data_IF_140023655484
#
_entry.id   IF_140023655484
#
_cell.length_a   1.000
_cell.length_b   1.000
_cell.length_c   1.000
_cell.angle_alpha   90.00
_cell.angle_beta   90.00
_cell.angle_gamma   90.00
#
_symmetry.space_group_name_H-M   'P 1'
#
loop_
_entity.id
_entity.type
_entity.pdbx_description
1 polymer ?
#
# COMPACT_ATOMS: atom_id res chain seq x y z
N UNK A 1 -0.77 7.89 0.98
CA UNK A 1 0.56 8.49 1.32
C UNK A 1 1.89 8.06 1.17
N UNK A 2 2.89 7.72 0.07
CA UNK A 2 3.99 7.26 -0.26
C UNK A 2 4.85 8.36 -0.42
N UNK A 3 5.68 7.49 0.75
CA UNK A 3 7.38 8.46 0.42
C UNK A 3 8.51 7.87 0.07
N UNK A 4 8.93 8.68 -0.57
CA UNK A 4 10.08 8.14 -1.74
C UNK A 4 11.60 8.67 -1.46
N UNK A 5 12.38 8.03 -0.46
CA UNK A 5 13.68 8.44 -0.37
C UNK A 5 14.75 8.13 -1.68
N UNK A 6 15.08 9.46 -2.04
CA UNK A 6 16.01 9.60 -3.17
C UNK A 6 17.57 9.91 -2.62
N UNK A 7 18.40 10.26 -3.50
CA UNK A 7 20.35 10.98 -2.92
C UNK A 7 20.35 11.84 -4.13
N UNK A 8 21.00 13.07 -4.30
CA UNK A 8 21.69 13.75 -5.47
C UNK A 8 22.61 12.76 -5.95
N UNK A 9 23.02 12.19 -5.23
CA UNK A 9 24.10 10.82 -6.09
C UNK A 9 23.50 9.42 -6.41
N UNK A 10 22.06 9.29 -6.90
CA UNK A 10 20.95 8.43 -6.90
C UNK A 10 21.52 8.17 -8.34
N UNK A 11 21.86 7.43 -8.86
CA UNK A 11 21.57 7.42 -10.61
C UNK A 11 20.40 6.49 -10.89
N UNK A 12 19.39 6.03 -10.42
CA UNK A 12 18.60 5.16 -9.97
C UNK A 12 17.04 5.86 -9.85
N UNK A 13 17.30 7.02 -9.30
CA UNK A 13 16.03 7.53 -8.58
C UNK A 13 15.26 7.99 -9.85
N UNK A 14 15.91 9.10 -10.76
CA UNK A 14 14.52 9.39 -11.80
C UNK A 14 13.95 8.14 -12.69
N UNK A 15 15.14 7.16 -12.70
CA UNK A 15 14.32 6.03 -13.35
C UNK A 15 12.79 5.52 -12.29
N UNK A 16 13.13 5.59 -11.39
CA UNK A 16 11.81 5.03 -10.37
C UNK A 16 10.72 6.17 -10.36
N UNK A 17 11.17 7.57 -10.42
CA UNK A 17 10.57 8.72 -10.58
C UNK A 17 9.62 8.34 -11.80
N UNK A 18 10.08 8.26 -13.18
CA UNK A 18 9.66 7.85 -14.32
C UNK A 18 8.36 6.79 -14.28
N UNK A 19 8.82 5.84 -13.72
CA UNK A 19 8.34 4.66 -13.88
C UNK A 19 7.08 5.04 -12.55
N UNK A 20 7.11 5.86 -11.44
CA UNK A 20 5.96 6.18 -10.27
C UNK A 20 5.19 7.02 -11.41
N UNK A 21 5.52 7.96 -12.47
CA UNK A 21 4.78 8.74 -12.86
C UNK A 21 3.85 8.43 -13.87
N UNK A 22 4.41 6.92 -14.30
CA UNK A 22 4.10 6.58 -15.64
C UNK A 22 2.62 5.41 -15.32
N UNK A 23 3.11 4.49 -13.89
CA UNK A 23 1.57 4.36 -13.22
C UNK A 23 0.89 5.06 -12.79
N UNK A 24 1.47 6.11 -11.86
CA UNK A 24 0.29 6.87 -11.37
C UNK A 24 -0.70 7.70 -12.19
N UNK A 25 -0.35 8.21 -13.36
CA UNK A 25 -1.11 8.90 -14.78
C UNK A 25 -2.33 7.14 -15.28
N UNK A 26 -1.82 5.61 -15.12
CA UNK A 26 -3.02 5.01 -15.65
C UNK A 26 -3.62 4.88 -14.58
N UNK A 27 -3.23 4.90 -13.31
CA UNK A 27 -4.36 4.85 -12.07
C UNK A 27 -5.09 5.77 -11.61
N UNK A 28 -4.42 7.21 -11.94
CA UNK A 28 -5.49 8.29 -11.48
C UNK A 28 -5.25 8.36 -10.04
N UNK A 29 -3.90 7.88 -9.68
CA UNK A 29 -3.78 8.01 -7.99
C UNK A 29 -2.92 9.21 -7.96
N UNK A 30 -2.31 9.94 -8.48
CA UNK A 30 -1.22 11.23 -8.61
C UNK A 30 -1.32 12.05 -7.27
N UNK A 31 -2.03 11.97 -6.30
CA UNK A 31 -2.10 13.07 -5.36
C UNK A 31 -1.00 12.58 -3.70
N UNK A 32 -0.44 11.64 -3.93
CA UNK A 32 0.02 11.48 -2.28
C UNK A 32 1.62 11.04 -2.57
N UNK A 33 2.60 11.01 -3.40
CA UNK A 33 3.82 10.61 -3.54
C UNK A 33 4.13 11.77 -3.06
N UNK A 34 5.61 11.82 -1.83
CA UNK A 34 5.93 12.96 -1.43
C UNK A 34 7.48 12.46 -2.01
N UNK A 35 8.36 12.80 -2.26
CA UNK A 35 10.04 12.71 -2.32
C UNK A 35 10.65 13.58 -0.88
N UNK A 36 11.42 12.57 -0.30
CA UNK A 36 12.13 13.11 0.53
C UNK A 36 13.90 12.60 0.62
N UNK A 37 14.53 13.88 -0.33
CA UNK A 37 16.33 13.94 -0.26
C UNK A 37 16.97 13.36 1.10
N UNK A 38 17.54 11.97 1.20
CA UNK A 38 18.24 11.80 2.49
C UNK A 38 19.17 12.63 2.87
N UNK A 39 20.01 13.54 1.95
CA UNK A 39 21.31 13.92 1.90
C UNK A 39 20.81 15.58 2.85
N UNK A 40 19.69 15.74 2.37
CA UNK A 40 19.08 17.04 3.20
C UNK A 40 18.15 17.01 4.56
N UNK A 41 18.06 15.33 4.40
CA UNK A 41 16.92 15.00 5.45
C UNK A 41 17.42 13.83 6.29
N UNK A 42 18.25 14.04 6.71
CA UNK A 42 19.31 12.41 7.16
C UNK A 42 18.62 11.92 8.30
N UNK A 43 17.46 12.62 9.30
CA UNK A 43 17.13 12.18 10.36
C UNK A 43 15.50 11.28 9.86
N UNK A 44 14.75 12.14 8.74
CA UNK A 44 14.00 11.53 8.11
C UNK A 44 14.33 9.99 8.05
N UNK A 45 15.04 10.02 7.32
CA UNK A 45 15.79 8.76 6.35
C UNK A 45 16.13 7.78 7.79
N UNK A 46 16.32 8.47 8.89
CA UNK A 46 16.92 7.06 9.90
C UNK A 46 15.94 6.77 10.66
N UNK A 47 14.73 7.55 10.80
CA UNK A 47 13.53 7.02 11.67
C UNK A 47 12.73 6.37 10.54
N UNK A 48 12.87 6.41 9.11
CA UNK A 48 12.28 5.17 8.25
C UNK A 48 12.89 4.24 7.95
N UNK A 49 14.51 4.20 8.80
CA UNK A 49 15.57 2.76 8.79
C UNK A 49 16.03 2.93 7.11
N UNK A 50 16.14 4.12 6.41
CA UNK A 50 16.07 4.11 4.75
C UNK A 50 17.76 3.92 5.10
N UNK A 51 17.79 2.39 4.85
CA UNK A 51 19.75 2.30 4.25
C UNK A 51 19.83 2.32 2.73
N UNK A 52 19.42 2.20 1.81
CA UNK A 52 19.43 2.58 0.36
C UNK A 52 18.37 3.26 -0.63
N UNK A 53 18.98 3.66 -1.17
CA UNK A 53 17.67 4.92 -2.09
C UNK A 53 18.28 4.01 -3.71
N UNK A 54 17.15 4.31 -4.69
CA UNK A 54 15.98 4.88 -4.35
C UNK A 54 14.80 3.61 -3.17
N UNK A 55 14.12 4.45 -2.15
CA UNK A 55 13.20 3.34 -1.43
C UNK A 55 11.79 4.22 -1.36
N UNK A 56 10.70 3.37 -1.41
CA UNK A 56 9.22 3.65 -1.29
C UNK A 56 8.67 3.35 -0.20
N UNK A 57 8.11 4.01 0.94
CA UNK A 57 7.32 3.80 2.28
C UNK A 57 6.05 4.17 2.07
N UNK A 58 5.24 3.34 2.31
CA UNK A 58 4.06 3.79 2.74
C UNK A 58 3.58 2.49 3.64
N UNK A 59 2.67 3.38 4.84
CA UNK A 59 2.10 3.00 6.00
C UNK A 59 3.69 1.47 6.34
N UNK A 60 3.48 0.46 6.21
CA UNK A 60 4.16 -0.72 6.59
C UNK A 60 4.77 -1.80 5.29
N UNK A 61 4.64 -0.96 4.79
CA UNK A 61 4.70 -1.56 2.95
C UNK A 61 6.14 -0.51 2.43
N UNK A 62 7.60 -1.73 2.68
CA UNK A 62 8.75 -1.12 2.10
C UNK A 62 9.73 -1.31 0.73
N UNK A 63 9.61 -0.88 -0.25
CA UNK A 63 10.58 -1.24 -1.44
C UNK A 63 11.68 -0.33 -1.22
N UNK A 64 12.76 -1.39 -1.49
CA UNK A 64 13.94 -0.73 -1.95
C UNK A 64 14.84 -1.68 -3.19
N UNK A 65 15.69 -0.14 -3.92
CA UNK A 65 16.16 0.06 -5.08
C UNK A 65 14.78 0.05 -5.88
N UNK A 66 15.42 -0.21 -7.35
CA UNK A 66 14.09 -0.16 -8.58
C UNK A 66 13.50 -1.58 -8.75
N UNK A 67 12.28 -1.66 -8.16
CA UNK A 67 11.28 -2.71 -8.70
C UNK A 67 10.97 -2.20 -9.92
N UNK A 68 10.39 -3.91 -10.64
CA UNK A 68 9.78 -3.98 -11.49
C UNK A 68 8.11 -3.38 -11.71
N UNK A 69 7.99 -3.18 -12.89
CA UNK A 69 6.68 -2.41 -13.10
C UNK A 69 5.12 -3.06 -12.78
N UNK A 70 5.43 -4.37 -12.65
CA UNK A 70 4.62 -5.55 -11.57
C UNK A 70 4.47 -5.39 -10.36
N UNK A 71 5.40 -5.18 -9.62
CA UNK A 71 6.15 -4.65 -8.25
C UNK A 71 5.30 -3.70 -8.08
N UNK A 72 5.49 -2.37 -8.28
CA UNK A 72 5.54 -1.30 -8.25
C UNK A 72 4.05 -1.29 -8.39
N UNK A 73 3.15 -1.46 -9.67
CA UNK A 73 1.92 -1.60 -9.26
C UNK A 73 1.29 -2.14 -8.73
N UNK A 74 1.78 -3.26 -7.94
CA UNK A 74 0.96 -4.24 -6.79
C UNK A 74 1.18 -3.16 -5.43
N UNK A 75 2.20 -2.40 -5.40
CA UNK A 75 2.67 -1.83 -4.26
C UNK A 75 1.60 -0.30 -4.55
N UNK A 76 1.47 0.14 -5.23
CA UNK A 76 0.14 1.20 -5.35
C UNK A 76 -1.03 0.95 -5.42
N UNK A 77 -1.07 -0.09 -5.77
CA UNK A 77 -3.03 -1.38 -5.42
C UNK A 77 -2.69 -0.98 -3.98
N UNK A 78 -1.99 -2.12 -3.40
CA UNK A 78 -1.96 -2.13 -2.27
C UNK A 78 -2.24 -1.19 -0.70
N UNK A 79 -1.51 0.02 -1.60
CA UNK A 79 -1.36 1.14 -0.66
C UNK A 79 -3.23 2.07 -0.46
N UNK A 80 -3.24 2.22 -1.89
CA UNK A 80 -4.45 2.41 -2.23
C UNK A 80 -5.91 1.86 -1.78
N UNK A 81 -5.80 0.70 -1.57
CA UNK A 81 -6.79 -0.44 -0.81
C UNK A 81 -6.92 -0.39 0.33
N UNK A 82 -5.55 -0.02 0.98
CA UNK A 82 -5.52 0.02 2.45
C UNK A 82 -5.61 1.36 2.79
N UNK A 83 -5.74 2.47 2.00
CA UNK A 83 -6.13 3.51 2.66
C UNK A 83 -8.03 3.75 2.71
N UNK A 84 -8.76 2.46 2.36
CA UNK A 84 -9.89 2.63 2.24
C UNK A 84 -10.47 2.11 3.36
N UNK A 85 -9.69 0.78 3.30
CA UNK A 85 -9.91 -0.17 4.95
C UNK A 85 -9.00 0.50 6.16
N UNK A 86 -9.79 1.96 6.57
CA UNK A 86 -9.51 2.24 7.88
C UNK A 86 -9.10 0.95 8.77
N UNK A 87 -7.68 0.91 9.30
CA UNK A 87 -6.93 -0.10 10.56
C UNK A 87 -7.98 -0.75 11.02
N UNK A 88 -8.79 -1.52 10.54
CA UNK A 88 -9.29 -3.15 10.90
C UNK A 88 -8.29 -3.95 11.05
N UNK A 89 -7.66 -4.12 12.40
CA UNK A 89 -6.41 -5.30 12.23
C UNK A 89 -7.11 -6.48 12.00
N UNK A 90 -7.53 -6.93 10.84
CA UNK A 90 -8.06 -8.58 11.00
C UNK A 90 -7.24 -9.55 11.76
N UNK A 91 -7.26 -9.70 13.03
CA UNK A 91 -6.71 -11.48 13.35
C UNK A 91 -7.52 -12.13 12.91
N UNK A 92 -7.21 -13.43 13.00
CA UNK A 92 -7.30 -14.01 11.97
C UNK A 92 -8.49 -14.69 12.69
N UNK A 93 -9.20 -14.30 14.03
CA UNK A 93 -10.56 -14.32 14.74
C UNK A 93 -12.04 -13.69 14.06
N UNK A 94 -11.32 -12.65 13.30
CA UNK A 94 -12.52 -11.60 12.74
C UNK A 94 -12.99 -12.08 11.31
N UNK A 95 -12.30 -12.96 10.38
CA UNK A 95 -12.38 -14.05 9.46
C UNK A 95 -13.23 -15.16 9.99
N UNK A 96 -13.38 -15.44 10.37
CA UNK A 96 -13.64 -16.23 11.59
C UNK A 96 -15.42 -16.19 12.49
N UNK A 97 -15.38 -14.54 12.53
CA UNK A 97 -16.65 -14.35 12.68
C UNK A 97 -17.08 -13.76 11.45
N UNK A 98 -16.92 -12.97 10.32
CA UNK A 98 -17.51 -13.16 9.33
C UNK A 98 -18.51 -13.95 8.82
N UNK A 99 -17.67 -15.38 8.64
CA UNK A 99 -17.86 -16.39 8.28
C UNK A 99 -19.03 -17.07 9.07
N UNK A 100 -18.81 -16.74 10.33
CA UNK A 100 -20.10 -17.51 11.17
C UNK A 100 -21.54 -16.47 11.15
N UNK A 101 -21.36 -15.66 10.45
CA UNK A 101 -22.61 -13.94 10.52
C UNK A 101 -22.76 -14.66 9.20
N UNK A 102 -22.47 -14.65 8.50
CA UNK A 102 -23.06 -15.34 6.85
C UNK A 102 -24.03 -16.98 7.24
N UNK A 103 -22.99 -17.72 7.40
CA UNK A 103 -24.24 -18.49 7.94
C UNK A 103 -25.29 -18.51 8.90
N UNK A 104 -25.26 -17.97 9.55
CA UNK A 104 -26.58 -17.61 10.29
C UNK A 104 -28.09 -16.65 9.39
N UNK A 105 -27.76 -16.01 8.42
CA UNK A 105 -28.00 -15.39 7.43
C UNK A 105 -29.06 -16.28 6.40
N UNK A 106 -28.07 -17.20 6.27
CA UNK A 106 -28.63 -18.94 4.96
C UNK A 106 -29.98 -19.14 6.10
N UNK A 107 -28.94 -19.81 7.38
CA UNK A 107 -30.68 -20.66 8.13
C UNK A 107 -31.77 -19.97 8.25
N UNK A 108 -31.75 -18.36 8.51
CA UNK A 108 -32.94 -17.71 8.95
C UNK A 108 -34.03 -17.57 7.60
N UNK A 109 -33.02 -17.76 5.90
CA UNK A 109 -33.79 -17.64 4.52
C UNK A 109 -34.94 -19.31 4.27
N UNK A 110 -34.03 -20.08 4.95
CA UNK A 110 -34.28 -21.71 5.05
C UNK A 110 -35.69 -22.11 5.54
N UNK A 111 -35.53 -21.21 6.87
CA UNK A 111 -37.11 -20.84 7.62
C UNK A 111 -38.38 -20.47 7.62
N UNK A 112 -37.98 -19.35 6.81
CA UNK A 112 -38.98 -18.10 6.24
C UNK A 112 -39.54 -19.11 5.26
N UNK A 113 -38.39 -19.66 4.04
CA UNK A 113 -39.12 -20.78 2.84
C UNK A 113 -40.03 -22.17 3.20
N UNK A 114 -39.77 -22.63 4.90
CA UNK A 114 -40.51 -23.65 5.42
C UNK A 114 -41.93 -23.21 5.58
N UNK A 115 -42.28 -22.10 6.26
CA UNK A 115 -43.54 -21.65 7.27
C UNK A 115 -44.46 -21.17 6.20
N UNK A 116 -44.00 -21.33 4.80
CA UNK A 116 -45.03 -20.40 3.98
C UNK A 116 -45.69 -21.40 3.01
#
# INVERSE_FOLDING_TARGET
MILLFTSDHCAWCDVLKAMLDEESDELGLLHSIYEVNVDQHHHIAEAYSILVVPTLVSGMHKISGVPTASDLRSFILQVNAGANSGFKKHTPRSVLRDVREIRNFNDQEEQMVRNA
#
